data_IF_844797091123
#
_entry.id   IF_844797091123
#
_cell.length_a   1.000
_cell.length_b   1.000
_cell.length_c   1.000
_cell.angle_alpha   90.00
_cell.angle_beta   90.00
_cell.angle_gamma   90.00
#
_symmetry.space_group_name_H-M   'P 1'
#
loop_
_entity.id
_entity.type
_entity.pdbx_description
1 polymer ?
#
# COMPACT_ATOMS: atom_id res chain seq x y z
N UNK A 1 7.66 -5.83 21.72
CA UNK A 1 8.31 -6.51 20.62
C UNK A 1 8.67 -5.20 19.50
N UNK A 2 10.29 -5.81 19.59
CA UNK A 2 10.68 -4.34 18.62
C UNK A 2 10.94 -5.09 16.94
N UNK A 3 10.24 -4.19 16.70
CA UNK A 3 10.67 -3.88 14.71
C UNK A 3 11.70 -2.82 14.95
N UNK A 4 13.02 -3.25 14.93
CA UNK A 4 14.04 -2.19 15.45
C UNK A 4 14.81 -2.26 13.86
N UNK A 5 13.87 -2.82 13.01
CA UNK A 5 15.13 -2.98 11.52
C UNK A 5 14.57 -1.75 10.47
N UNK A 6 15.87 -0.89 10.59
CA UNK A 6 16.11 0.23 9.96
C UNK A 6 15.85 0.17 8.60
N UNK A 7 16.28 -0.90 7.85
CA UNK A 7 16.56 -1.46 6.82
C UNK A 7 15.17 -0.98 5.62
N UNK A 8 14.23 -0.79 6.09
CA UNK A 8 13.14 -0.18 5.40
C UNK A 8 12.93 1.34 5.45
N UNK A 9 13.80 1.85 5.16
CA UNK A 9 13.77 3.42 4.80
C UNK A 9 14.17 3.94 3.43
N UNK A 10 12.72 3.80 2.87
CA UNK A 10 12.52 4.59 1.58
C UNK A 10 13.09 5.85 1.97
N UNK A 11 13.80 6.42 1.25
CA UNK A 11 13.94 8.19 0.92
C UNK A 11 12.66 9.23 0.92
N UNK A 12 11.76 8.32 0.12
CA UNK A 12 10.84 8.82 -0.23
C UNK A 12 9.43 8.73 0.45
N UNK A 13 8.63 9.45 1.07
CA UNK A 13 7.12 8.97 1.15
C UNK A 13 6.23 9.77 0.37
N UNK A 14 4.95 8.95 0.00
CA UNK A 14 3.52 9.08 -0.26
C UNK A 14 2.75 8.98 0.88
N UNK A 15 1.96 10.46 1.36
CA UNK A 15 0.80 10.36 1.65
C UNK A 15 -0.23 10.47 1.08
N UNK A 16 -1.57 9.14 1.52
CA UNK A 16 -2.45 9.34 0.86
C UNK A 16 -3.97 9.74 2.44
N UNK A 17 -4.27 9.99 1.53
CA UNK A 17 -6.16 9.98 2.59
C UNK A 17 -6.99 9.12 2.39
N UNK A 18 -7.80 8.26 3.23
CA UNK A 18 -8.05 7.54 3.24
C UNK A 18 -9.50 8.01 4.45
N UNK A 19 -10.65 7.00 4.02
CA UNK A 19 -11.90 7.18 4.86
C UNK A 19 -11.15 6.06 5.58
N UNK A 20 -12.10 6.25 6.96
CA UNK A 20 -11.85 5.66 7.83
C UNK A 20 -12.16 4.18 8.29
N UNK A 21 -13.51 3.77 7.30
CA UNK A 21 -13.92 2.39 6.97
C UNK A 21 -12.50 1.99 6.16
N UNK A 22 -11.99 2.72 4.69
CA UNK A 22 -10.75 1.63 4.31
C UNK A 22 -9.33 1.49 5.25
N UNK A 23 -8.91 2.75 5.89
CA UNK A 23 -8.38 2.51 6.82
C UNK A 23 -8.02 1.29 7.61
N UNK A 24 -9.46 1.32 8.30
CA UNK A 24 -9.59 0.37 9.39
C UNK A 24 -9.55 -1.41 8.77
N UNK A 25 -10.44 -1.29 7.07
CA UNK A 25 -9.66 -2.18 6.67
C UNK A 25 -8.60 -3.06 6.19
N UNK A 26 -7.75 -1.88 5.50
CA UNK A 26 -6.38 -1.96 5.66
C UNK A 26 -5.49 -2.77 6.71
N UNK A 27 -5.79 -2.00 8.15
CA UNK A 27 -5.11 -2.35 9.28
C UNK A 27 -5.74 -3.98 9.46
N UNK A 28 -6.61 -4.55 9.28
CA UNK A 28 -7.44 -5.86 9.48
C UNK A 28 -6.59 -6.70 8.69
N UNK A 29 -6.37 -6.42 7.63
CA UNK A 29 -5.42 -7.02 6.50
C UNK A 29 -4.31 -7.23 6.73
N UNK A 30 -3.20 -6.33 7.24
CA UNK A 30 -2.17 -6.27 7.58
C UNK A 30 -1.93 -6.69 8.94
N UNK A 31 -2.89 -6.86 9.42
CA UNK A 31 -2.81 -7.75 10.96
C UNK A 31 -2.88 -9.07 10.81
N UNK A 32 -3.55 -9.44 9.84
CA UNK A 32 -3.70 -10.98 9.54
C UNK A 32 -2.60 -11.40 8.47
N UNK A 33 -1.84 -10.38 7.95
CA UNK A 33 -0.56 -10.92 7.23
C UNK A 33 1.22 -10.76 8.53
N UNK A 34 0.60 -10.33 9.70
CA UNK A 34 1.21 -9.80 10.57
C UNK A 34 2.43 -8.63 9.92
N UNK A 35 1.79 -7.76 9.34
CA UNK A 35 2.20 -6.81 8.70
C UNK A 35 1.82 -5.42 9.38
N UNK A 36 2.86 -4.09 9.12
CA UNK A 36 2.34 -3.14 9.50
C UNK A 36 1.31 -2.79 8.22
N UNK A 37 0.19 -1.89 8.25
CA UNK A 37 -0.28 -1.26 7.25
C UNK A 37 0.60 -0.65 6.05
N UNK A 38 1.55 0.49 6.74
CA UNK A 38 2.40 1.32 5.60
C UNK A 38 2.92 0.00 5.28
N UNK A 39 3.57 -0.44 5.33
CA UNK A 39 4.44 -1.77 4.80
C UNK A 39 3.60 -2.75 3.48
N UNK A 40 2.20 -2.84 4.33
CA UNK A 40 1.35 -3.43 2.95
C UNK A 40 0.72 -2.69 2.02
N UNK A 41 0.77 -1.42 2.25
CA UNK A 41 0.50 -0.45 1.48
C UNK A 41 1.46 -0.52 0.47
N UNK A 42 2.58 -0.36 1.12
CA UNK A 42 4.17 -0.05 -0.08
C UNK A 42 4.29 -1.21 -1.50
N UNK A 43 3.95 -3.10 -0.73
CA UNK A 43 3.76 -4.06 -1.02
C UNK A 43 2.42 -4.11 -2.51
N UNK A 44 1.54 -3.63 -2.16
CA UNK A 44 0.54 -3.18 -3.22
C UNK A 44 0.65 -2.24 -4.06
N UNK A 45 1.50 -1.20 -3.83
CA UNK A 45 1.51 -0.29 -4.50
C UNK A 45 3.02 -0.62 -5.66
N UNK A 46 3.76 -1.38 -4.96
CA UNK A 46 4.85 -2.32 -5.87
C UNK A 46 4.59 -3.62 -6.51
N UNK A 47 3.57 -4.32 -6.49
CA UNK A 47 3.08 -5.13 -7.13
C UNK A 47 2.19 -4.58 -8.23
N UNK A 48 1.20 -3.62 -8.34
CA UNK A 48 0.17 -3.11 -8.82
C UNK A 48 1.03 -2.47 -9.84
N UNK A 49 2.41 -1.78 -9.81
CA UNK A 49 3.39 -1.02 -10.41
C UNK A 49 4.05 -2.19 -11.52
N UNK A 50 4.43 -3.53 -11.00
CA UNK A 50 5.13 -4.76 -11.60
C UNK A 50 4.65 -4.75 -12.91
N UNK A 51 2.76 -5.01 -12.07
CA UNK A 51 1.81 -5.54 -12.98
C UNK A 51 1.62 -4.60 -14.87
N UNK A 52 1.86 -3.54 -14.11
CA UNK A 52 1.74 -2.59 -14.91
C UNK A 52 2.83 -2.37 -16.15
N UNK A 53 3.99 -2.24 -15.56
CA UNK A 53 5.38 -3.04 -16.20
C UNK A 53 5.17 -4.06 -17.36
N UNK A 54 4.45 -5.02 -16.98
CA UNK A 54 4.53 -6.44 -17.96
C UNK A 54 3.30 -6.39 -18.70
N UNK A 55 1.91 -5.83 -18.55
CA UNK A 55 0.85 -6.14 -19.04
C UNK A 55 0.73 -4.45 -20.10
N UNK A 56 1.33 -3.68 -19.29
CA UNK A 56 1.11 -2.12 -19.81
C UNK A 56 -0.34 -1.13 -19.14
N UNK A 57 -0.95 -1.96 -18.40
CA UNK A 57 -2.16 -1.85 -17.61
C UNK A 57 -1.60 -1.91 -16.30
N UNK A 58 -2.84 -1.48 -15.02
CA UNK A 58 -2.92 -1.57 -13.64
C UNK A 58 -3.96 -3.23 -13.67
N UNK A 59 -3.59 -3.50 -12.71
CA UNK A 59 -4.54 -4.88 -12.06
C UNK A 59 -6.03 -4.14 -12.21
N UNK A 60 -6.39 -3.15 -11.92
CA UNK A 60 -7.66 -2.77 -11.90
C UNK A 60 -7.63 -1.03 -12.82
N UNK A 61 -9.02 -0.89 -12.56
CA UNK A 61 -9.72 0.61 -12.90
C UNK A 61 -9.19 1.50 -12.10
N UNK A 62 -8.49 2.39 -12.56
CA UNK A 62 -8.58 3.27 -11.08
C UNK A 62 -9.99 4.85 -11.56
N UNK A 63 -10.80 4.78 -10.80
CA UNK A 63 -11.87 6.33 -10.63
C UNK A 63 -11.25 7.33 -10.51
N UNK A 64 -11.34 8.05 -11.62
CA UNK A 64 -11.27 9.53 -11.39
C UNK A 64 -12.07 10.38 -10.87
N UNK A 65 -12.10 10.01 -9.09
CA UNK A 65 -12.76 10.92 -8.41
C UNK A 65 -12.85 12.26 -8.89
N UNK A 66 -14.04 12.92 -9.45
CA UNK A 66 -14.20 13.88 -9.89
C UNK A 66 -14.11 14.69 -8.87
N UNK A 67 -13.20 15.80 -8.69
CA UNK A 67 -12.85 16.74 -7.62
C UNK A 67 -14.33 17.87 -8.06
#
# INVERSE_FOLDING_TARGET
>A
MAYDDKAHRHEHQVKVRLDDEVFQELKDVARDMKLQHSVLSREIIEAALEVKRTLGELPFELEKRRA
#
